data_IF_742967410995
#
_entry.id   IF_742967410995
#
_cell.length_a   1.000
_cell.length_b   1.000
_cell.length_c   1.000
_cell.angle_alpha   90.00
_cell.angle_beta   90.00
_cell.angle_gamma   90.00
#
_symmetry.space_group_name_H-M   'P 1'
#
loop_
_entity.id
_entity.type
_entity.pdbx_description
1 polymer ?
#
# COMPACT_ATOMS: atom_id res chain seq x y z
N UNK A 1 27.54 0.08 -3.86
CA UNK A 1 26.83 -0.98 -3.98
C UNK A 1 25.55 -0.23 -4.38
N UNK A 2 25.14 -0.54 -5.74
CA UNK A 2 23.51 0.38 -6.59
C UNK A 2 22.74 -0.82 -5.59
N UNK A 3 21.96 0.42 -4.68
CA UNK A 3 21.00 0.15 -4.07
C UNK A 3 19.49 -0.10 -5.22
N UNK A 4 19.22 -1.66 -5.89
CA UNK A 4 18.37 -1.59 -6.30
C UNK A 4 16.73 -0.92 -5.57
N UNK A 5 16.58 0.02 -6.20
CA UNK A 5 15.30 0.50 -5.42
C UNK A 5 13.88 -0.47 -5.68
N UNK A 6 13.57 -0.55 -4.85
CA UNK A 6 11.98 -1.59 -5.08
C UNK A 6 11.30 -1.04 -6.53
N UNK A 7 11.31 -2.14 -7.58
CA UNK A 7 10.41 -1.79 -8.64
C UNK A 7 9.33 -1.53 -8.65
N UNK A 8 8.78 -0.48 -8.37
CA UNK A 8 7.11 -0.39 -8.22
C UNK A 8 6.62 0.73 -9.30
N UNK A 9 5.71 0.02 -10.25
CA UNK A 9 4.94 0.68 -11.66
C UNK A 9 3.42 0.79 -10.99
N UNK A 10 3.13 1.67 -11.79
CA UNK A 10 1.79 2.77 -11.62
C UNK A 10 1.18 2.27 -12.98
N UNK A 11 -0.18 1.59 -12.32
CA UNK A 11 -1.26 1.16 -13.29
C UNK A 11 -2.35 1.88 -12.99
N UNK A 12 -2.39 2.60 -14.11
CA UNK A 12 -3.56 4.07 -14.11
C UNK A 12 -4.85 3.33 -14.78
N UNK A 13 -5.94 3.39 -13.97
CA UNK A 13 -7.32 2.53 -14.52
C UNK A 13 -8.04 3.46 -15.69
N UNK A 14 -9.14 2.96 -16.21
CA UNK A 14 -10.20 3.67 -16.98
C UNK A 14 -11.12 4.64 -15.81
N UNK A 15 -10.80 4.22 -14.79
CA UNK A 15 -11.46 5.14 -13.39
C UNK A 15 -10.35 5.91 -13.03
N UNK A 16 -10.43 7.24 -13.23
CA UNK A 16 -9.58 8.23 -13.00
C UNK A 16 -9.16 8.25 -11.08
N UNK A 17 -10.46 8.09 -10.12
CA UNK A 17 -10.00 7.52 -8.52
C UNK A 17 -9.58 6.62 -8.42
N UNK A 18 -9.17 5.32 -9.24
CA UNK A 18 -8.25 4.15 -8.81
C UNK A 18 -7.00 4.19 -9.72
N UNK A 19 -5.89 4.13 -8.68
CA UNK A 19 -4.58 2.84 -9.48
C UNK A 19 -4.39 2.32 -8.08
N UNK A 20 -3.46 1.02 -9.32
CA UNK A 20 -2.45 0.06 -8.82
C UNK A 20 -1.26 0.42 -8.89
N UNK A 21 -0.32 0.03 -7.57
CA UNK A 21 0.99 0.23 -7.09
C UNK A 21 1.82 -1.52 -7.02
N UNK A 22 2.18 -1.72 -8.38
CA UNK A 22 2.31 -3.15 -8.82
C UNK A 22 4.10 -2.90 -8.01
N UNK A 23 4.23 -3.91 -7.55
CA UNK A 23 5.52 -4.56 -6.96
C UNK A 23 6.03 -5.66 -7.48
N UNK A 24 7.69 -5.90 -7.32
CA UNK A 24 8.27 -7.36 -7.54
C UNK A 24 8.49 -8.10 -5.94
N UNK A 25 8.72 -7.42 -4.78
CA UNK A 25 8.83 -7.70 -3.60
C UNK A 25 7.07 -7.60 -2.62
N UNK A 26 6.63 -8.74 -2.27
CA UNK A 26 5.46 -9.26 -1.49
C UNK A 26 5.28 -8.10 -0.47
N UNK A 27 4.39 -7.58 -0.44
CA UNK A 27 4.22 -6.89 0.54
C UNK A 27 3.06 -7.44 1.97
N UNK A 28 2.78 -8.16 1.40
CA UNK A 28 1.24 -9.20 1.98
C UNK A 28 1.82 -10.66 1.83
N UNK A 29 1.35 -11.81 2.85
CA UNK A 29 1.64 -13.07 2.67
C UNK A 29 0.29 -13.26 1.08
N UNK A 30 0.37 -14.96 1.04
CA UNK A 30 -1.28 -15.10 -0.18
C UNK A 30 -2.95 -14.91 0.56
N UNK A 31 -2.97 -13.48 0.71
CA UNK A 31 -4.67 -12.82 1.24
C UNK A 31 -4.60 -11.65 0.38
N UNK A 32 -5.91 -11.36 0.07
CA UNK A 32 -6.29 -10.58 -0.49
C UNK A 32 -7.37 -9.89 0.50
N UNK A 33 -7.35 -8.75 1.35
CA UNK A 33 -7.93 -8.17 2.37
C UNK A 33 -8.37 -6.43 1.42
N UNK A 34 -9.27 -5.68 1.94
CA UNK A 34 -9.66 -4.47 1.69
C UNK A 34 -10.48 -3.39 2.78
N UNK A 35 -9.53 -2.67 2.55
CA UNK A 35 -9.91 -1.61 4.22
C UNK A 35 -10.84 -0.39 3.53
N UNK A 36 -11.55 0.23 4.09
CA UNK A 36 -12.16 1.14 4.02
C UNK A 36 -12.55 2.06 5.36
N UNK A 37 -11.80 1.41 6.41
CA UNK A 37 -12.17 2.37 7.47
C UNK A 37 -10.61 2.16 8.26
N UNK A 38 -10.46 3.06 9.49
CA UNK A 38 -9.27 3.45 9.90
C UNK A 38 -8.94 3.09 11.71
N UNK A 39 -10.34 2.40 11.54
CA UNK A 39 -10.32 2.32 13.29
C UNK A 39 -11.32 0.68 13.29
N UNK A 40 -11.62 0.56 14.59
CA UNK A 40 -12.30 -1.06 15.40
C UNK A 40 -11.37 -2.18 15.44
N UNK A 41 -11.91 -3.01 16.58
CA UNK A 41 -11.35 -4.30 16.81
C UNK A 41 -10.89 -5.34 15.51
N UNK A 42 -12.67 -5.33 14.25
CA UNK A 42 -12.44 -5.66 13.08
C UNK A 42 -10.90 -5.28 12.37
N UNK A 43 -10.91 -3.63 11.68
CA UNK A 43 -9.68 -3.65 11.63
C UNK A 43 -8.56 -3.77 11.68
N UNK A 44 -8.24 -3.94 13.08
CA UNK A 44 -6.83 -4.16 13.72
C UNK A 44 -6.75 -5.62 13.55
N UNK A 45 -7.83 -6.66 13.60
CA UNK A 45 -7.70 -8.06 13.19
C UNK A 45 -6.93 -8.41 12.18
N UNK A 46 -7.98 -7.93 10.79
CA UNK A 46 -7.26 -7.77 9.58
C UNK A 46 -6.36 -7.56 9.49
N UNK A 47 -5.83 -6.27 10.07
CA UNK A 47 -4.57 -5.53 10.02
C UNK A 47 -3.54 -6.65 10.21
N UNK A 48 -3.76 -7.30 11.52
CA UNK A 48 -2.58 -8.02 12.14
C UNK A 48 -2.13 -9.38 11.07
N UNK A 49 -3.31 -9.94 10.04
CA UNK A 49 -3.57 -10.49 9.30
C UNK A 49 -2.67 -10.43 8.32
N UNK A 50 -2.22 -9.44 7.96
CA UNK A 50 -1.48 -9.07 6.64
C UNK A 50 0.15 -9.45 7.18
N UNK A 51 0.20 -9.39 8.24
CA UNK A 51 1.70 -9.54 8.48
C UNK A 51 2.35 -7.87 8.77
N UNK A 52 3.69 -7.76 9.29
CA UNK A 52 4.26 -6.28 9.66
C UNK A 52 4.90 -5.33 8.58
N UNK A 53 4.88 -5.75 7.57
CA UNK A 53 4.43 -5.10 6.19
C UNK A 53 3.66 -4.56 5.78
N UNK A 54 2.68 -5.36 5.34
CA UNK A 54 1.24 -4.91 4.81
C UNK A 54 1.09 -4.64 5.71
N UNK A 55 0.61 -4.80 7.17
CA UNK A 55 0.07 -3.80 8.03
C UNK A 55 0.14 -2.23 7.97
N UNK A 56 1.68 -1.91 8.05
CA UNK A 56 2.43 -0.64 7.71
C UNK A 56 1.99 -0.23 6.31
N UNK A 57 2.16 -0.40 5.51
CA UNK A 57 2.12 -0.37 3.89
C UNK A 57 0.46 0.26 4.05
N UNK A 58 -0.78 -0.72 4.78
CA UNK A 58 -2.21 -0.37 4.40
C UNK A 58 -1.94 1.11 5.44
N UNK A 59 -1.90 1.21 6.96
CA UNK A 59 -2.07 1.94 7.81
C UNK A 59 -1.41 3.43 7.34
N UNK A 60 -0.48 3.46 6.71
CA UNK A 60 0.44 4.61 6.29
C UNK A 60 -0.46 5.37 5.06
N UNK A 61 -0.85 4.43 4.02
CA UNK A 61 -1.42 4.20 2.94
C UNK A 61 -3.09 5.40 3.38
N UNK A 62 -3.64 4.34 4.20
CA UNK A 62 -5.18 5.12 4.80
C UNK A 62 -4.87 5.93 5.28
N UNK A 63 -4.24 6.28 5.84
CA UNK A 63 -3.72 8.10 7.40
C UNK A 63 -3.31 9.46 5.90
N UNK A 64 -3.06 9.17 4.40
CA UNK A 64 -2.96 10.03 3.11
C UNK A 64 -4.34 10.36 3.29
N UNK A 65 -4.68 11.67 3.64
CA UNK A 65 -5.82 12.25 3.40
C UNK A 65 -6.23 12.22 1.59
N UNK A 66 -7.42 12.21 1.50
CA UNK A 66 -8.60 12.17 0.43
C UNK A 66 -8.21 10.23 -0.25
N UNK A 67 -7.77 9.49 0.55
CA UNK A 67 -7.53 8.02 0.62
C UNK A 67 -8.63 7.30 1.10
N UNK A 68 -10.08 6.98 0.43
CA UNK A 68 -11.13 6.13 0.70
C UNK A 68 -10.96 4.99 1.10
N UNK A 69 -10.21 3.90 -0.14
CA UNK A 69 -9.97 2.63 -0.09
C UNK A 69 -8.43 1.88 -0.35
N UNK A 70 -8.63 1.29 0.66
CA UNK A 70 -7.11 0.16 0.25
C UNK A 70 -7.54 -1.19 -0.20
N UNK A 71 -7.13 -1.74 -0.79
CA UNK A 71 -7.03 -2.86 -1.74
C UNK A 71 -5.38 -3.85 -1.41
N UNK A 72 -5.27 -4.79 -0.70
CA UNK A 72 -3.84 -5.41 -0.72
C UNK A 72 -3.87 -6.78 -1.20
N UNK A 73 -2.78 -7.19 -2.04
CA UNK A 73 -2.58 -8.53 -2.84
C UNK A 73 -1.20 -8.49 -2.53
N UNK A 74 -0.39 -9.65 -2.18
CA UNK A 74 0.67 -10.23 -2.56
C UNK A 74 1.88 -9.20 -3.16
N UNK A 75 1.24 -8.92 -4.65
CA UNK A 75 2.32 -7.55 -5.23
C UNK A 75 1.65 -6.60 -5.61
N UNK A 76 -0.04 -6.16 -5.45
CA UNK A 76 -0.43 -5.22 -5.78
C UNK A 76 -1.31 -4.58 -4.19
N UNK A 77 -1.09 -3.13 -4.16
CA UNK A 77 -1.54 -1.99 -3.59
C UNK A 77 -2.45 -0.95 -4.67
N UNK A 78 -3.68 -1.12 -4.23
CA UNK A 78 -4.66 -0.66 -5.30
C UNK A 78 -5.34 0.01 -4.41
N UNK A 79 -5.54 1.35 -4.73
CA UNK A 79 -5.79 2.90 -3.90
C UNK A 79 -6.95 2.90 -4.90
N UNK A 80 -8.05 3.57 -4.00
CA UNK A 80 -9.18 4.41 -4.45
C UNK A 80 -9.14 5.77 -3.53
N UNK A 81 -9.11 6.56 -4.33
CA UNK A 81 -9.04 8.10 -3.38
C UNK A 81 -10.52 8.66 -3.67
N UNK A 82 -10.60 9.83 -3.10
CA UNK A 82 -12.23 10.67 -3.18
C UNK A 82 -11.86 11.33 -4.61
N UNK A 83 -12.89 11.79 -4.84
CA UNK A 83 -12.89 12.56 -6.26
C UNK A 83 -12.01 13.81 -6.28
N UNK A 84 -11.83 14.88 -5.44
CA UNK A 84 -11.60 16.41 -5.57
C UNK A 84 -10.20 16.48 -5.26
N UNK A 85 -9.70 15.07 -4.96
CA UNK A 85 -7.83 15.05 -4.67
C UNK A 85 -7.08 14.68 -5.82
N UNK A 86 -5.68 15.37 -5.76
CA UNK A 86 -5.26 15.01 -6.86
C UNK A 86 -4.64 13.55 -6.72
N UNK A 87 -3.84 12.56 -7.79
CA UNK A 87 -3.15 11.46 -7.21
C UNK A 87 -1.45 12.28 -7.27
N UNK A 88 -1.68 13.35 -7.68
CA UNK A 88 0.41 13.70 -7.09
C UNK A 88 0.26 13.56 -5.83
N UNK A 89 -0.93 14.64 -4.91
CA UNK A 89 -0.68 14.04 -3.63
C UNK A 89 -0.66 13.20 -2.59
N UNK A 90 -0.93 11.81 -3.19
CA UNK A 90 -1.12 10.69 -2.90
C UNK A 90 -0.42 9.40 -3.31
N UNK A 91 0.18 9.88 -4.74
CA UNK A 91 1.62 8.57 -4.94
C UNK A 91 2.68 8.83 -4.67
N UNK A 92 3.09 10.14 -4.54
CA UNK A 92 4.55 9.92 -3.82
C UNK A 92 4.46 9.00 -2.18
N UNK A 93 3.70 9.58 -1.78
CA UNK A 93 3.45 9.58 -0.15
C UNK A 93 3.27 7.99 -0.26
N UNK A 94 2.71 7.06 -1.15
CA UNK A 94 2.53 5.65 -1.38
C UNK A 94 4.05 4.71 -1.83
N UNK A 95 4.60 5.70 -2.38
CA UNK A 95 5.64 5.13 -3.37
C UNK A 95 6.51 4.92 -1.84
N UNK A 96 6.55 5.98 -1.30
CA UNK A 96 7.45 6.40 -0.13
C UNK A 96 7.09 4.88 1.10
N UNK A 97 5.91 5.43 1.32
CA UNK A 97 5.69 4.04 2.15
C UNK A 97 5.63 2.62 2.10
N UNK A 98 5.85 2.37 0.37
CA UNK A 98 6.34 0.76 0.14
C UNK A 98 7.77 1.07 0.03
N UNK A 99 8.93 1.72 -0.16
CA UNK A 99 9.85 1.95 -0.29
C UNK A 99 10.06 1.37 1.28
N UNK A 100 9.95 2.04 2.27
CA UNK A 100 10.36 1.96 3.65
C UNK A 100 10.05 0.65 3.94
N UNK A 101 8.61 -0.01 3.16
CA UNK A 101 8.22 -1.18 4.24
C UNK A 101 9.53 -2.23 3.01
N UNK A 102 9.93 -1.99 2.30
CA UNK A 102 10.62 -2.96 1.31
C UNK A 102 12.17 -2.53 2.25
N UNK A 103 12.59 -1.77 2.90
CA UNK A 103 13.73 -1.52 3.16
C UNK A 103 13.48 -1.71 4.89
N UNK A 104 12.91 -2.05 5.23
CA UNK A 104 12.75 -2.65 6.71
C UNK A 104 12.71 -4.22 6.16
N UNK A 105 12.08 -4.85 5.56
CA UNK A 105 11.77 -6.08 4.85
C UNK A 105 13.58 -6.85 4.50
N UNK A 106 14.37 -6.19 4.36
CA UNK A 106 15.64 -6.55 3.64
C UNK A 106 16.33 -6.56 5.07
N UNK A 107 16.44 -5.87 6.11
CA UNK A 107 17.18 -5.71 7.23
C UNK A 107 17.07 -6.73 7.99
N UNK A 108 15.80 -7.28 8.03
CA UNK A 108 15.30 -8.33 8.83
C UNK A 108 15.86 -10.12 8.34
N UNK A 109 16.04 -9.81 6.86
CA UNK A 109 16.30 -10.95 5.98
C UNK A 109 17.94 -11.14 6.08
N UNK A 110 18.42 -10.30 6.97
CA UNK A 110 19.92 -10.78 6.95
C UNK A 110 20.49 -11.24 8.43
#
# INVERSE_FOLDING_TARGET
MSERRPQISIYRHPNPEIRSFLTLTEITNYRMERFTNTSGEAFEAQLRGLGIIGEYVVRETLAIPGVREVEIKPRELRIKKEPAVSWDQIENRVIDALNTAFRRKEIRAV
#
